data_IF_372313100751
#
_entry.id   IF_372313100751
#
_cell.length_a   1.000
_cell.length_b   1.000
_cell.length_c   1.000
_cell.angle_alpha   90.00
_cell.angle_beta   90.00
_cell.angle_gamma   90.00
#
_symmetry.space_group_name_H-M   'P 1'
#
loop_
_entity.id
_entity.type
_entity.pdbx_description
1 polymer ?
#
# COMPACT_ATOMS: atom_id res chain seq x y z
N UNK A 1 -0.73 -17.33 -9.83
CA UNK A 1 -0.89 -15.87 -9.82
C UNK A 1 -1.16 -14.82 -8.36
N UNK A 2 -0.32 -14.34 -8.14
CA UNK A 2 0.03 -13.97 -6.57
C UNK A 2 -0.95 -13.11 -5.95
N UNK A 3 -1.62 -13.58 -5.33
CA UNK A 3 -2.53 -12.88 -4.65
C UNK A 3 -2.34 -11.55 -3.70
N UNK A 4 -1.55 -11.57 -3.09
CA UNK A 4 -0.63 -9.82 -2.61
C UNK A 4 -0.15 -8.80 -3.11
N UNK A 5 0.50 -9.70 -4.89
CA UNK A 5 0.27 -8.35 -5.80
C UNK A 5 -0.92 -7.61 -6.16
N UNK A 6 -1.92 -8.51 -6.65
CA UNK A 6 -3.05 -7.95 -7.27
C UNK A 6 -3.88 -7.03 -5.80
N UNK A 7 -3.61 -7.29 -4.43
CA UNK A 7 -4.02 -6.43 -3.39
C UNK A 7 -3.00 -5.45 -3.32
N UNK A 8 -1.54 -5.00 -3.27
CA UNK A 8 -0.94 -4.33 -3.78
C UNK A 8 -1.11 -3.25 -4.48
N UNK A 9 -1.64 -4.03 -5.84
CA UNK A 9 -1.37 -2.98 -6.91
C UNK A 9 -2.68 -2.29 -6.68
N UNK A 10 -4.14 -3.43 -6.43
CA UNK A 10 -5.21 -2.81 -6.57
C UNK A 10 -5.77 -1.48 -5.69
N UNK A 11 -4.68 -1.88 -4.17
CA UNK A 11 -5.06 -1.03 -3.12
C UNK A 11 -3.91 0.13 -3.50
N UNK A 12 -3.29 -0.06 -4.03
CA UNK A 12 -2.10 1.63 -3.92
C UNK A 12 -2.75 2.24 -5.42
N UNK A 13 -3.51 1.67 -6.07
CA UNK A 13 -3.87 2.46 -7.37
C UNK A 13 -5.64 3.00 -6.67
N UNK A 14 -6.51 2.37 -5.79
CA UNK A 14 -7.56 2.98 -4.95
C UNK A 14 -7.07 4.10 -4.62
N UNK A 15 -5.87 4.22 -3.62
CA UNK A 15 -5.52 5.08 -2.59
C UNK A 15 -5.34 6.74 -3.76
N UNK A 16 -4.56 5.93 -5.20
CA UNK A 16 -4.43 7.44 -6.00
C UNK A 16 -5.44 7.69 -6.24
N UNK A 17 -6.02 6.68 -7.10
CA UNK A 17 -7.96 7.38 -6.97
C UNK A 17 -8.86 8.32 -6.23
N UNK A 18 -8.85 7.60 -5.02
CA UNK A 18 -9.39 8.41 -3.58
C UNK A 18 -8.79 10.03 -3.32
N UNK A 19 -6.86 9.89 -3.51
CA UNK A 19 -6.55 11.35 -3.95
C UNK A 19 -7.15 12.10 -4.84
N UNK A 20 -7.50 11.60 -6.09
CA UNK A 20 -7.59 12.51 -7.19
C UNK A 20 -9.07 12.77 -6.74
N UNK A 21 -9.87 12.19 -6.49
CA UNK A 21 -11.37 12.24 -6.02
C UNK A 21 -11.42 13.02 -4.99
N UNK A 22 -10.67 13.01 -4.08
CA UNK A 22 -10.45 14.02 -2.82
C UNK A 22 -10.35 15.55 -3.01
N UNK A 23 -9.14 15.44 -3.97
CA UNK A 23 -8.49 16.83 -4.80
C UNK A 23 -9.96 17.64 -5.78
N UNK A 24 -10.45 17.18 -6.29
CA UNK A 24 -11.67 17.06 -6.98
C UNK A 24 -12.58 17.76 -5.98
N UNK A 25 -12.86 16.79 -5.37
CA UNK A 25 -14.21 16.78 -4.31
C UNK A 25 -14.14 18.16 -3.24
N UNK A 26 -13.09 18.24 -2.56
CA UNK A 26 -13.28 18.63 -1.23
C UNK A 26 -12.46 20.46 -1.54
N UNK A 27 -11.65 20.53 -3.05
CA UNK A 27 -10.87 21.55 -3.27
C UNK A 27 -9.54 22.17 -2.72
N UNK A 28 -9.06 23.05 -3.34
CA UNK A 28 -8.00 23.85 -2.68
C UNK A 28 -6.71 22.66 -2.99
N UNK A 29 -5.61 23.15 -2.31
CA UNK A 29 -4.10 22.52 -2.64
C UNK A 29 -4.13 21.10 -2.87
N UNK A 30 -3.88 20.81 -3.86
CA UNK A 30 -4.07 18.97 -3.71
C UNK A 30 -2.53 18.36 -3.43
N UNK A 31 -1.62 19.29 -2.75
CA UNK A 31 -0.45 18.83 -2.27
C UNK A 31 -1.10 18.10 -1.03
N UNK A 32 -2.31 18.43 0.01
CA UNK A 32 -2.81 17.72 1.21
C UNK A 32 -2.90 16.62 1.08
N UNK A 33 -3.22 15.62 -0.53
CA UNK A 33 -3.35 14.36 -0.37
C UNK A 33 -2.60 13.36 -0.70
N UNK A 34 -0.87 14.11 -0.90
CA UNK A 34 0.25 13.66 -1.28
C UNK A 34 0.45 12.49 -0.41
N UNK A 35 0.49 12.27 0.75
CA UNK A 35 0.67 11.37 1.81
C UNK A 35 0.11 10.59 1.26
N UNK A 36 -1.30 10.42 1.29
CA UNK A 36 -2.41 9.13 0.63
C UNK A 36 -1.74 8.81 -0.95
N UNK A 37 -1.15 9.48 -1.82
CA UNK A 37 -0.29 8.94 -2.54
C UNK A 37 1.15 8.13 -2.98
N UNK A 38 1.80 8.76 -1.87
CA UNK A 38 2.51 8.14 -1.09
C UNK A 38 3.04 6.87 -0.59
N UNK A 39 1.61 6.73 0.03
CA UNK A 39 1.53 5.55 1.07
C UNK A 39 1.36 4.28 -0.39
N UNK A 40 0.12 4.40 -1.00
CA UNK A 40 -0.37 4.14 -2.27
C UNK A 40 0.46 3.22 -3.01
N UNK A 41 1.52 4.46 -3.52
CA UNK A 41 2.90 4.15 -4.06
C UNK A 41 3.34 2.75 -3.45
N UNK A 42 4.33 3.23 -2.37
CA UNK A 42 4.50 2.29 -1.31
C UNK A 42 4.01 1.37 -1.12
N UNK A 43 2.71 0.79 -1.16
CA UNK A 43 2.32 -0.51 -0.80
C UNK A 43 2.33 -1.02 -2.18
N UNK A 44 1.60 -0.34 -3.46
CA UNK A 44 2.11 -1.38 -4.69
C UNK A 44 3.28 -2.04 -4.83
N UNK A 45 4.57 -0.76 -4.63
CA UNK A 45 5.90 -1.27 -5.20
C UNK A 45 6.47 -2.14 -4.12
N UNK A 46 6.22 -1.97 -2.58
CA UNK A 46 6.77 -2.71 -1.79
C UNK A 46 7.22 -4.64 -2.29
N UNK A 47 6.34 -5.32 -2.40
CA UNK A 47 6.64 -6.65 -2.68
C UNK A 47 7.68 -6.80 -3.79
N UNK A 48 8.05 -5.36 -4.89
CA UNK A 48 9.40 -5.49 -6.21
C UNK A 48 10.33 -5.12 -4.93
N UNK A 49 10.08 -4.36 -4.68
CA UNK A 49 11.29 -3.62 -3.75
C UNK A 49 11.90 -4.81 -2.69
N UNK A 50 11.13 -5.46 -2.09
CA UNK A 50 11.73 -6.40 -1.20
C UNK A 50 12.08 -8.04 -1.59
N UNK A 51 11.85 -8.26 -3.05
CA UNK A 51 12.76 -8.85 -3.57
C UNK A 51 13.90 -8.54 -4.58
N UNK A 52 13.60 -7.58 -4.75
CA UNK A 52 14.71 -6.57 -5.63
C UNK A 52 15.95 -6.91 -4.76
N UNK A 53 15.68 -6.52 -3.29
CA UNK A 53 16.45 -5.99 -2.18
C UNK A 53 16.94 -7.35 -1.58
N UNK A 54 16.21 -8.61 -1.82
CA UNK A 54 16.94 -10.07 -1.49
C UNK A 54 17.40 -10.63 -2.37
N UNK A 55 17.20 -10.29 -3.90
CA UNK A 55 18.49 -10.68 -4.89
C UNK A 55 19.57 -9.97 -5.10
N UNK A 56 19.56 -8.53 -4.26
CA UNK A 56 20.86 -8.02 -4.09
C UNK A 56 21.88 -8.11 -3.01
N UNK A 57 21.12 -8.58 -2.39
CA UNK A 57 21.75 -8.90 -0.95
C UNK A 57 22.05 -10.43 -1.28
N UNK A 58 21.66 -11.28 -2.36
CA UNK A 58 22.52 -12.68 -2.32
C UNK A 58 23.24 -12.65 -3.27
N UNK A 59 23.32 -11.35 -4.25
CA UNK A 59 24.13 -11.22 -5.26
C UNK A 59 25.48 -10.33 -4.42
N UNK A 60 25.67 -9.43 -3.39
CA UNK A 60 26.59 -9.03 -2.88
C UNK A 60 27.39 -10.26 -1.98
N UNK A 61 26.43 -11.21 -1.44
CA UNK A 61 26.98 -12.01 -0.43
C UNK A 61 27.88 -13.13 -1.39
N UNK A 62 27.13 -13.53 -2.42
CA UNK A 62 28.26 -14.41 -3.21
C UNK A 62 29.01 -14.05 -4.06
N UNK A 63 28.92 -12.54 -3.90
CA UNK A 63 30.19 -11.49 -4.79
C UNK A 63 31.43 -11.67 -3.55
N UNK A 64 30.95 -11.36 -2.22
CA UNK A 64 31.94 -11.35 -1.24
C UNK A 64 32.58 -12.68 -0.51
N UNK A 65 31.66 -13.86 -0.79
CA UNK A 65 32.36 -15.01 -0.40
C UNK A 65 33.00 -15.82 -0.93
N UNK A 66 34.42 -16.04 -0.42
CA UNK A 66 35.59 -16.40 -1.02
C UNK A 66 35.63 -17.29 -2.20
N UNK A 67 36.62 -16.60 -3.68
CA UNK A 67 36.46 -16.83 -4.32
C UNK A 67 36.93 -18.12 -4.97
N UNK A 68 37.32 -19.27 -3.96
CA UNK A 68 37.95 -20.33 -4.08
C UNK A 68 36.87 -21.13 -2.86
N UNK A 69 36.59 -20.86 -1.78
CA UNK A 69 35.41 -21.65 -1.17
C UNK A 69 34.04 -22.08 -1.49
N UNK A 70 34.34 -23.34 -1.90
CA UNK A 70 33.24 -23.83 -1.99
C UNK A 70 32.78 -24.06 -3.87
N UNK A 71 33.88 -23.88 -4.64
CA UNK A 71 33.95 -23.86 -6.49
C UNK A 71 34.42 -24.94 -6.43
N UNK A 72 34.13 -26.16 -6.00
CA UNK A 72 34.63 -27.40 -7.03
C UNK A 72 34.66 -27.15 -7.61
N UNK A 73 34.86 -28.09 -9.17
CA UNK A 73 34.94 -28.18 -10.64
C UNK A 73 33.55 -28.72 -10.74
N UNK A 74 33.28 -29.36 -9.65
CA UNK A 74 31.68 -30.69 -8.97
C UNK A 74 30.79 -29.92 -8.73
N UNK A 75 31.05 -28.56 -8.42
CA UNK A 75 29.61 -27.68 -8.04
C UNK A 75 28.91 -26.82 -9.02
N UNK A 76 28.19 -27.21 -9.79
CA UNK A 76 27.65 -26.08 -10.47
C UNK A 76 27.91 -24.53 -11.06
N UNK A 77 29.10 -25.11 -11.90
CA UNK A 77 29.95 -23.96 -13.15
C UNK A 77 29.17 -23.13 -13.53
N UNK A 78 28.47 -21.92 -13.81
CA UNK A 78 28.30 -21.45 -15.04
C UNK A 78 29.69 -20.45 -15.54
N UNK A 79 29.84 -20.26 -16.84
CA UNK A 79 30.58 -19.50 -17.91
C UNK A 79 30.00 -18.78 -18.38
N UNK A 80 30.15 -17.48 -18.57
CA UNK A 80 29.43 -16.14 -18.95
C UNK A 80 30.41 -15.75 -20.17
N UNK A 81 30.43 -15.69 -21.28
CA UNK A 81 30.66 -15.05 -22.02
C UNK A 81 31.41 -13.44 -21.79
N UNK A 82 32.42 -13.06 -22.26
CA UNK A 82 32.77 -11.15 -21.67
C UNK A 82 32.70 -10.85 -22.78
N UNK A 83 32.26 -11.35 -24.22
CA UNK A 83 31.54 -10.51 -25.01
C UNK A 83 29.89 -10.86 -25.45
N UNK A 84 29.50 -10.11 -26.44
CA UNK A 84 28.88 -10.77 -26.89
C UNK A 84 28.58 -10.74 -28.36
N UNK A 85 27.52 -11.79 -29.07
CA UNK A 85 27.17 -12.26 -30.12
C UNK A 85 25.92 -11.61 -30.67
N UNK A 86 26.87 -11.09 -31.83
CA UNK A 86 25.53 -10.09 -32.89
C UNK A 86 24.21 -11.47 -33.31
N UNK A 87 24.72 -12.55 -33.52
CA UNK A 87 24.02 -13.46 -34.71
C UNK A 87 23.94 -14.69 -32.99
N UNK A 88 22.62 -14.94 -32.80
CA UNK A 88 22.87 -16.15 -31.61
C UNK A 88 22.79 -17.36 -32.34
N UNK A 89 21.90 -17.51 -33.90
CA UNK A 89 21.74 -18.59 -34.56
C UNK A 89 22.99 -18.91 -34.91
N UNK A 90 24.10 -18.03 -35.38
CA UNK A 90 25.14 -18.40 -36.38
C UNK A 90 26.19 -18.65 -34.99
N UNK A 91 26.18 -18.11 -34.03
CA UNK A 91 26.84 -18.67 -33.26
C UNK A 91 26.83 -19.68 -32.73
N UNK A 92 25.25 -20.61 -32.43
CA UNK A 92 25.05 -21.49 -31.96
C UNK A 92 25.60 -22.77 -33.52
N UNK A 93 25.57 -22.12 -34.51
CA UNK A 93 25.89 -23.16 -35.55
C UNK A 93 27.12 -23.21 -35.67
N UNK A 94 27.97 -22.41 -35.16
CA UNK A 94 29.37 -22.35 -35.10
C UNK A 94 29.75 -23.47 -34.27
N UNK A 95 29.26 -23.67 -33.15
CA UNK A 95 29.72 -24.10 -31.85
C UNK A 95 29.33 -25.99 -32.06
N UNK A 96 28.36 -25.96 -32.63
CA UNK A 96 27.68 -27.10 -32.78
C UNK A 96 28.65 -28.38 -33.46
N UNK A 97 29.65 -28.33 -34.39
CA UNK A 97 30.49 -29.00 -35.10
C UNK A 97 31.73 -29.30 -33.96
N UNK A 98 31.85 -28.22 -33.33
CA UNK A 98 33.17 -28.07 -32.20
C UNK A 98 33.08 -29.11 -31.10
N UNK A 99 31.42 -29.42 -30.50
CA UNK A 99 31.13 -30.06 -29.63
C UNK A 99 30.96 -31.99 -30.27
N UNK A 100 30.41 -31.38 -31.50
CA UNK A 100 30.12 -33.41 -32.28
C UNK A 100 31.37 -33.82 -32.44
N UNK A 101 32.62 -33.16 -33.05
CA UNK A 101 33.82 -33.57 -32.56
C UNK A 101 34.86 -33.42 -31.59
N UNK A 102 34.00 -33.42 -30.65
CA UNK A 102 34.97 -33.35 -29.05
C UNK A 102 34.55 -34.80 -28.26
N UNK A 103 35.58 -35.75 -28.45
CA UNK A 103 35.06 -37.08 -27.49
C UNK A 103 35.05 -37.28 -26.26
N UNK A 104 34.94 -36.01 -25.56
CA UNK A 104 34.09 -35.61 -24.13
C UNK A 104 32.70 -35.74 -24.41
N UNK A 105 32.00 -35.42 -25.42
CA UNK A 105 30.55 -35.34 -25.45
C UNK A 105 29.88 -36.71 -26.26
N UNK A 106 28.91 -36.75 -25.40
CA UNK A 106 28.32 -38.55 -26.11
C UNK A 106 27.13 -37.85 -27.30
N UNK A 107 26.95 -36.60 -27.40
CA UNK A 107 25.24 -35.99 -28.22
C UNK A 107 25.53 -34.47 -27.61
N UNK A 108 24.95 -33.83 -28.86
CA UNK A 108 24.67 -32.22 -28.54
C UNK A 108 23.22 -32.01 -29.48
N UNK A 109 22.31 -31.73 -28.71
CA UNK A 109 20.97 -31.73 -29.37
C UNK A 109 20.75 -29.96 -29.20
N UNK A 110 20.10 -29.59 -29.92
CA UNK A 110 19.19 -27.89 -29.99
C UNK A 110 17.76 -28.28 -29.48
N UNK A 111 17.43 -27.86 -28.18
CA UNK A 111 16.87 -27.67 -27.01
C UNK A 111 15.78 -25.40 -27.30
N UNK A 112 14.79 -25.63 -27.17
CA UNK A 112 14.00 -24.62 -26.94
C UNK A 112 14.07 -23.96 -25.72
N UNK A 113 14.62 -22.76 -25.05
CA UNK A 113 14.54 -22.08 -23.57
C UNK A 113 13.71 -20.79 -24.22
N UNK A 114 13.32 -20.39 -22.77
CA UNK A 114 12.95 -19.44 -22.95
C UNK A 114 13.42 -18.01 -23.42
N UNK A 115 14.86 -18.00 -23.45
CA UNK A 115 15.19 -16.95 -23.88
C UNK A 115 15.84 -17.12 -25.61
N UNK A 116 15.37 -18.33 -25.74
CA UNK A 116 15.40 -18.29 -27.75
C UNK A 116 16.25 -19.74 -27.72
N UNK A 117 16.93 -20.66 -28.73
CA UNK A 117 17.45 -21.45 -29.00
C UNK A 117 18.50 -21.52 -28.06
N UNK A 118 19.47 -23.03 -27.81
CA UNK A 118 20.14 -23.25 -27.21
C UNK A 118 20.46 -24.93 -27.83
N UNK A 119 21.90 -25.21 -26.61
CA UNK A 119 22.56 -26.30 -26.91
C UNK A 119 22.19 -26.97 -25.52
N UNK A 120 21.66 -28.47 -25.18
CA UNK A 120 22.06 -29.47 -24.76
C UNK A 120 23.07 -30.52 -24.84
N UNK A 121 23.96 -30.27 -23.98
CA UNK A 121 24.94 -31.29 -24.49
C UNK A 121 25.17 -32.53 -23.27
N UNK A 122 24.76 -33.43 -24.31
CA UNK A 122 24.92 -34.96 -23.27
C UNK A 122 26.40 -35.55 -23.01
N UNK A 123 27.13 -35.71 -21.75
CA UNK A 123 28.09 -36.80 -21.36
C UNK A 123 28.15 -37.68 -20.55
N UNK A 124 29.16 -38.82 -20.29
CA UNK A 124 28.73 -39.83 -19.34
C UNK A 124 27.79 -40.13 -19.41
N UNK A 125 27.10 -40.34 -20.66
CA UNK A 125 25.42 -41.26 -20.73
C UNK A 125 24.39 -40.79 -20.21
N UNK A 126 24.43 -39.75 -18.85
CA UNK A 126 22.91 -39.20 -18.45
C UNK A 126 23.38 -37.81 -17.60
N UNK A 127 24.63 -37.37 -17.77
CA UNK A 127 24.82 -35.64 -17.52
C UNK A 127 24.70 -34.77 -18.71
N UNK A 128 23.90 -33.42 -18.54
CA UNK A 128 24.04 -32.42 -19.62
C UNK A 128 24.73 -30.89 -18.57
N UNK A 129 25.18 -30.49 -19.63
CA UNK A 129 25.44 -29.00 -19.98
C UNK A 129 25.05 -28.73 -21.33
N UNK A 130 24.86 -27.02 -21.02
CA UNK A 130 24.06 -26.57 -21.72
C UNK A 130 24.51 -24.83 -22.29
N UNK A 131 24.90 -25.21 -23.13
CA UNK A 131 25.11 -23.22 -23.90
C UNK A 131 23.52 -22.67 -24.51
N UNK A 132 23.67 -21.31 -23.83
CA UNK A 132 22.67 -20.56 -23.84
C UNK A 132 22.88 -19.26 -24.15
N UNK A 133 21.99 -18.48 -24.99
CA UNK A 133 22.53 -17.23 -25.08
C UNK A 133 21.62 -15.85 -24.44
N UNK A 134 21.86 -15.63 -23.87
CA UNK A 134 20.94 -14.45 -23.05
C UNK A 134 20.71 -13.11 -24.01
N UNK A 135 19.04 -12.51 -23.86
CA UNK A 135 18.92 -11.67 -24.76
C UNK A 135 19.72 -10.56 -25.52
N UNK A 136 20.45 -10.25 -24.43
CA UNK A 136 21.54 -9.10 -24.32
C UNK A 136 23.20 -10.23 -25.39
N UNK A 137 22.95 -11.04 -26.11
CA UNK A 137 23.95 -11.46 -26.70
C UNK A 137 24.92 -12.29 -26.10
N UNK A 138 24.84 -12.47 -24.50
CA UNK A 138 26.38 -12.64 -23.65
C UNK A 138 26.11 -14.64 -24.19
N UNK A 139 26.74 -15.47 -24.38
CA UNK A 139 26.55 -16.82 -24.38
C UNK A 139 27.08 -17.58 -22.47
N UNK A 140 26.40 -18.27 -22.40
CA UNK A 140 26.26 -18.85 -21.22
C UNK A 140 26.35 -20.85 -21.05
N UNK A 141 27.53 -21.24 -20.30
CA UNK A 141 27.58 -22.25 -20.65
C UNK A 141 27.33 -22.38 -19.07
N UNK A 142 26.31 -23.62 -18.91
CA UNK A 142 26.04 -24.02 -17.14
C UNK A 142 25.80 -25.45 -17.65
N UNK A 143 26.59 -26.60 -16.40
CA UNK A 143 26.45 -27.68 -16.15
C UNK A 143 26.77 -28.22 -14.32
N UNK A 144 27.49 -29.16 -14.21
CA UNK A 144 27.55 -29.49 -13.25
C UNK A 144 28.66 -30.31 -12.52
N UNK A 145 29.69 -30.54 -13.61
CA UNK A 145 30.96 -31.21 -13.68
C UNK A 145 32.15 -30.35 -14.28
N UNK A 146 33.47 -31.12 -14.00
CA UNK A 146 34.41 -30.97 -14.72
C UNK A 146 34.35 -30.62 -16.42
N UNK A 147 33.63 -31.29 -17.09
CA UNK A 147 33.63 -31.42 -18.38
C UNK A 147 32.21 -30.34 -18.74
N UNK A 148 31.92 -29.63 -17.31
CA UNK A 148 31.55 -28.17 -17.86
C UNK A 148 32.93 -27.10 -18.55
N UNK A 149 33.62 -26.98 -17.55
CA UNK A 149 34.47 -26.09 -18.06
C UNK A 149 35.52 -26.71 -19.32
N UNK A 150 36.01 -28.20 -19.67
CA UNK A 150 35.78 -28.43 -21.11
C UNK A 150 34.88 -27.77 -22.23
N UNK A 151 33.54 -27.91 -22.05
CA UNK A 151 32.86 -27.25 -22.35
C UNK A 151 32.83 -25.66 -22.93
N UNK A 152 33.24 -24.95 -21.79
CA UNK A 152 33.49 -23.50 -22.15
C UNK A 152 34.66 -23.22 -23.14
N UNK A 153 35.79 -24.17 -22.72
CA UNK A 153 36.99 -24.48 -23.38
C UNK A 153 36.56 -24.51 -24.94
N UNK A 154 35.73 -25.89 -25.41
CA UNK A 154 35.45 -25.96 -26.49
C UNK A 154 34.93 -24.90 -27.60
N UNK A 155 33.62 -24.38 -26.58
CA UNK A 155 33.04 -22.84 -26.86
C UNK A 155 33.28 -21.57 -27.07
N UNK A 156 34.88 -21.52 -26.10
CA UNK A 156 35.64 -20.52 -26.40
C UNK A 156 36.55 -20.78 -28.01
N UNK A 157 37.45 -21.62 -27.91
CA UNK A 157 37.78 -22.09 -29.50
C UNK A 157 36.70 -21.90 -30.25
N UNK A 158 35.79 -22.50 -30.64
CA UNK A 158 34.95 -22.48 -31.80
C UNK A 158 34.45 -20.95 -31.84
N UNK A 159 34.36 -19.83 -31.49
CA UNK A 159 33.64 -19.21 -31.57
C UNK A 159 34.56 -17.78 -30.73
N UNK A 160 35.89 -17.92 -31.09
CA UNK A 160 36.67 -16.75 -29.94
C UNK A 160 36.26 -16.47 -28.85
N UNK A 161 35.58 -16.61 -28.03
CA UNK A 161 34.92 -16.41 -26.77
C UNK A 161 35.67 -16.20 -25.81
N UNK A 162 36.41 -15.17 -24.97
CA UNK A 162 36.54 -15.29 -23.74
C UNK A 162 35.14 -15.78 -22.84
N UNK A 163 35.63 -16.65 -21.66
CA UNK A 163 34.68 -16.42 -20.71
C UNK A 163 35.07 -16.35 -19.19
N UNK A 164 33.94 -15.97 -18.37
CA UNK A 164 34.21 -15.73 -17.03
C UNK A 164 33.23 -16.40 -16.42
N UNK A 165 34.13 -17.28 -15.49
CA UNK A 165 33.08 -18.10 -14.69
C UNK A 165 32.41 -17.57 -13.13
N UNK A 166 31.25 -17.48 -13.11
CA UNK A 166 30.12 -16.78 -12.15
C UNK A 166 29.78 -17.75 -11.11
N UNK A 167 28.64 -16.94 -10.18
CA UNK A 167 28.16 -17.50 -9.02
C UNK A 167 26.65 -16.89 -9.40
N UNK A 168 26.65 -15.95 -10.56
CA UNK A 168 25.29 -15.45 -10.56
C UNK A 168 24.84 -15.69 -12.00
N UNK A 169 24.14 -16.69 -12.06
CA UNK A 169 23.20 -17.20 -13.31
C UNK A 169 22.35 -16.20 -13.77
N UNK A 170 22.67 -15.62 -14.92
CA UNK A 170 21.90 -14.87 -15.95
C UNK A 170 20.47 -14.95 -16.26
N UNK A 171 20.45 -16.26 -15.95
CA UNK A 171 18.76 -16.96 -16.71
C UNK A 171 17.67 -16.82 -15.10
N UNK A 172 18.47 -16.76 -13.82
CA UNK A 172 18.00 -16.73 -12.39
C UNK A 172 16.69 -15.49 -12.67
N UNK A 173 15.44 -15.77 -12.61
CA UNK A 173 14.15 -15.41 -12.30
C UNK A 173 14.37 -14.46 -10.84
N UNK A 174 14.01 -13.53 -10.45
CA UNK A 174 13.62 -12.92 -8.97
C UNK A 174 12.21 -13.96 -8.80
N UNK A 175 12.90 -14.52 -7.55
CA UNK A 175 11.70 -15.12 -6.64
C UNK A 175 10.94 -14.66 -6.00
N UNK A 176 9.84 -14.68 -6.13
CA UNK A 176 8.82 -14.00 -5.27
C UNK A 176 8.98 -14.19 -3.66
N UNK A 177 8.91 -13.19 -3.04
CA UNK A 177 8.65 -13.47 -1.42
C UNK A 177 7.65 -14.52 -1.91
N UNK A 178 7.74 -15.63 -0.72
CA UNK A 178 6.58 -17.06 -0.41
C UNK A 178 6.75 -17.17 1.45
N UNK A 179 5.69 -17.96 1.32
CA UNK A 179 5.62 -18.73 2.57
C UNK A 179 5.24 -17.66 4.03
N UNK A 180 5.94 -17.72 5.23
CA UNK A 180 5.53 -16.30 6.43
C UNK A 180 5.80 -15.00 6.24
N UNK A 181 6.94 -15.05 5.57
CA UNK A 181 7.15 -13.29 4.66
C UNK A 181 5.89 -12.88 3.91
N UNK A 182 5.13 -13.55 3.35
CA UNK A 182 4.22 -13.48 2.43
C UNK A 182 3.00 -12.92 3.15
N UNK A 183 2.68 -12.98 4.53
CA UNK A 183 1.82 -13.17 5.16
C UNK A 183 1.87 -11.51 5.60
N UNK A 184 3.30 -11.50 6.76
CA UNK A 184 3.50 -10.22 7.03
C UNK A 184 3.71 -8.97 6.47
N UNK A 185 4.39 -9.41 5.00
CA UNK A 185 4.24 -8.58 3.90
C UNK A 185 2.87 -7.85 3.48
N UNK A 186 1.50 -8.75 3.26
CA UNK A 186 0.01 -8.58 3.51
C UNK A 186 -0.18 -7.89 4.56
N UNK A 187 0.05 -7.77 5.86
CA UNK A 187 -0.50 -6.85 6.77
C UNK A 187 0.27 -5.91 6.99
N UNK A 188 1.47 -5.85 6.15
CA UNK A 188 2.23 -4.27 6.01
C UNK A 188 1.72 -3.13 5.20
N UNK A 189 1.34 -4.24 3.83
CA UNK A 189 0.42 -3.45 2.75
C UNK A 189 -0.84 -2.67 3.05
N UNK A 190 -1.55 -3.79 3.99
CA UNK A 190 -2.98 -3.71 4.52
C UNK A 190 -2.95 -3.09 5.02
N UNK A 191 -2.26 -2.45 6.66
CA UNK A 191 -1.73 -1.16 6.98
C UNK A 191 -1.43 0.09 6.62
N UNK A 192 -0.31 0.28 5.52
CA UNK A 192 -0.44 0.88 4.86
C UNK A 192 -1.76 1.59 3.94
N UNK A 193 -2.38 0.87 3.36
CA UNK A 193 -3.47 1.53 2.63
C UNK A 193 -4.44 2.00 3.44
N UNK A 194 -4.54 1.69 4.96
CA UNK A 194 -5.10 2.06 5.84
C UNK A 194 -4.87 3.39 6.46
N UNK A 195 -3.66 3.20 6.10
CA UNK A 195 -2.83 4.63 6.71
C UNK A 195 -3.33 6.00 5.17
N UNK A 196 -3.25 5.44 4.46
CA UNK A 196 -3.85 6.07 3.00
C UNK A 196 -5.37 6.74 3.49
N UNK A 197 -6.01 5.77 3.51
CA UNK A 197 -7.77 6.14 3.93
C UNK A 197 -7.69 7.04 5.00
N UNK A 198 -6.23 6.73 6.41
CA UNK A 198 -6.68 8.04 7.11
C UNK A 198 -6.13 9.18 6.84
N UNK A 199 -4.77 9.10 6.08
CA UNK A 199 -4.64 10.53 5.29
C UNK A 199 -5.17 11.50 4.57
N UNK A 200 -6.13 10.75 3.45
CA UNK A 200 -7.17 10.94 3.16
C UNK A 200 -8.22 12.01 3.68
N UNK A 201 -8.60 11.36 4.99
CA UNK A 201 -9.25 12.00 5.82
C UNK A 201 -9.00 12.91 6.87
N UNK A 202 -7.94 12.89 7.24
CA UNK A 202 -7.34 14.17 7.68
C UNK A 202 -7.10 15.35 6.74
N UNK A 203 -6.84 15.06 5.73
CA UNK A 203 -6.57 15.99 4.34
C UNK A 203 -7.96 16.63 4.16
N UNK A 204 -9.43 15.95 4.08
CA UNK A 204 -10.80 16.03 3.74
C UNK A 204 -11.29 17.17 4.73
N UNK A 205 -11.13 16.51 6.22
CA UNK A 205 -11.58 16.92 7.18
C UNK A 205 -10.06 17.67 8.59
N UNK A 206 -9.79 18.54 7.89
CA UNK A 206 -8.57 19.31 8.59
C UNK A 206 -8.33 19.53 10.06
N UNK A 207 -10.05 20.01 11.23
CA UNK A 207 -10.19 20.16 12.16
C UNK A 207 -10.19 19.23 12.99
N UNK A 208 -9.62 19.39 14.09
CA UNK A 208 -9.14 18.98 15.12
C UNK A 208 -10.67 18.37 16.21
N UNK A 209 -11.33 18.65 15.77
CA UNK A 209 -13.03 18.61 16.27
C UNK A 209 -13.39 17.05 15.94
N UNK A 210 -12.30 16.25 15.12
CA UNK A 210 -12.98 14.86 14.43
C UNK A 210 -12.02 14.14 14.69
N UNK A 211 -11.59 12.81 14.94
CA UNK A 211 -10.52 11.99 15.48
C UNK A 211 -10.53 11.34 13.58
N UNK A 212 -9.55 10.64 13.41
CA UNK A 212 -9.07 10.06 12.86
C UNK A 212 -10.16 8.93 11.90
N UNK A 213 -10.88 8.01 12.73
CA UNK A 213 -11.94 7.01 12.33
C UNK A 213 -13.28 7.53 12.39
N UNK A 214 -13.68 9.10 12.71
CA UNK A 214 -14.66 10.27 12.28
C UNK A 214 -14.38 10.42 10.74
N UNK A 215 -13.15 11.10 10.66
CA UNK A 215 -12.50 11.45 9.23
C UNK A 215 -12.88 10.69 8.26
N UNK A 216 -12.36 9.45 8.57
CA UNK A 216 -12.65 8.57 7.12
C UNK A 216 -14.09 8.28 6.99
N UNK A 217 -14.69 7.64 8.44
CA UNK A 217 -16.48 7.64 7.39
C UNK A 217 -17.07 9.12 7.04
N UNK A 218 -16.70 10.33 7.43
CA UNK A 218 -17.15 11.47 6.61
C UNK A 218 -17.01 11.39 5.26
N UNK A 219 -15.42 11.30 4.85
CA UNK A 219 -15.36 10.83 3.82
C UNK A 219 -16.14 9.70 3.19
N UNK A 220 -16.56 8.50 3.59
CA UNK A 220 -16.84 7.58 2.97
C UNK A 220 -18.19 7.95 2.88
N UNK A 221 -19.15 8.93 3.91
CA UNK A 221 -20.52 9.36 3.33
C UNK A 221 -20.52 10.36 2.60
N UNK A 222 -19.34 11.24 1.91
CA UNK A 222 -19.33 11.80 0.40
C UNK A 222 -18.51 11.25 -0.62
N UNK A 223 -18.48 10.12 -0.43
CA UNK A 223 -17.89 9.25 -1.37
C UNK A 223 -19.12 8.50 -2.24
N UNK A 224 -19.58 8.18 -0.96
CA UNK A 224 -21.06 7.62 -0.99
C UNK A 224 -22.15 8.38 -1.94
N UNK A 225 -22.12 10.11 -1.48
CA UNK A 225 -23.19 11.39 -2.21
C UNK A 225 -22.53 11.08 -3.58
N UNK A 226 -21.63 10.47 -3.87
CA UNK A 226 -20.98 11.14 -5.11
C UNK A 226 -21.16 10.10 -6.32
N UNK A 227 -20.91 8.88 -5.80
CA UNK A 227 -20.74 7.53 -6.41
C UNK A 227 -22.03 6.63 -6.78
N UNK A 228 -23.07 7.14 -5.69
CA UNK A 228 -24.19 6.04 -5.41
C UNK A 228 -25.00 6.95 -6.22
N UNK A 229 -25.82 6.70 -7.57
CA UNK A 229 -26.60 7.00 -8.11
C UNK A 229 -27.99 7.24 -7.41
N UNK A 230 -28.03 6.18 -6.24
CA UNK A 230 -29.56 6.56 -6.06
C UNK A 230 -29.80 7.14 -4.40
N UNK A 231 -29.02 7.64 -4.31
CA UNK A 231 -28.56 8.85 -2.95
C UNK A 231 -28.60 10.20 -3.55
N UNK A 232 -29.99 11.09 -2.84
CA UNK A 232 -29.66 12.75 -3.50
C UNK A 232 -28.53 13.42 -2.48
N UNK A 233 -28.36 14.42 -3.03
CA UNK A 233 -27.62 15.06 -1.75
C UNK A 233 -27.86 16.00 -0.79
N UNK A 234 -29.27 15.93 -0.52
CA UNK A 234 -29.90 16.17 0.79
C UNK A 234 -30.26 14.43 1.53
N UNK A 235 -29.97 13.78 1.05
CA UNK A 235 -29.33 12.59 2.24
C UNK A 235 -28.08 12.00 2.34
N UNK A 236 -27.26 12.64 1.52
CA UNK A 236 -25.78 12.96 2.17
C UNK A 236 -25.76 13.65 3.18
N UNK A 237 -26.09 14.82 3.05
CA UNK A 237 -26.03 15.94 4.12
C UNK A 237 -26.92 15.16 5.14
N UNK A 238 -28.11 14.91 4.76
CA UNK A 238 -28.67 14.08 6.36
C UNK A 238 -28.20 12.91 7.14
N UNK A 239 -27.42 11.94 6.07
CA UNK A 239 -26.40 11.49 6.65
C UNK A 239 -25.08 11.84 7.06
N UNK A 240 -24.82 13.16 7.24
CA UNK A 240 -23.37 13.45 7.54
C UNK A 240 -24.25 14.16 8.89
N UNK A 241 -25.20 14.48 9.48
CA UNK A 241 -25.88 15.77 9.81
C UNK A 241 -26.24 14.47 11.28
N UNK A 242 -26.45 13.39 10.78
CA UNK A 242 -27.21 12.13 11.72
C UNK A 242 -25.09 11.73 12.50
N UNK A 243 -24.78 11.44 11.69
CA UNK A 243 -23.29 11.00 12.15
C UNK A 243 -22.44 12.43 13.02
N UNK A 244 -22.66 13.32 12.67
CA UNK A 244 -22.09 14.00 13.45
C UNK A 244 -22.89 14.43 15.10
N UNK A 245 -24.62 14.60 14.80
CA UNK A 245 -25.53 14.56 16.24
C UNK A 245 -24.80 12.90 17.03
N UNK A 246 -24.55 11.90 16.73
CA UNK A 246 -23.99 10.29 17.42
C UNK A 246 -22.71 11.00 17.77
N UNK A 247 -21.41 11.65 17.20
CA UNK A 247 -20.36 11.53 17.78
C UNK A 247 -20.42 13.02 18.96
N UNK A 248 -21.50 14.19 18.71
CA UNK A 248 -21.77 14.74 19.92
C UNK A 248 -22.67 13.98 20.95
N UNK A 249 -23.37 13.25 20.78
CA UNK A 249 -23.86 12.41 21.74
C UNK A 249 -23.04 11.33 22.96
N UNK A 250 -22.38 11.05 22.19
CA UNK A 250 -20.68 10.10 22.56
C UNK A 250 -20.08 10.94 23.56
N UNK A 251 -19.59 12.04 23.04
CA UNK A 251 -19.19 13.18 24.06
C UNK A 251 -19.34 13.56 25.00
N UNK A 252 -20.91 12.97 25.29
CA UNK A 252 -21.35 13.09 26.97
C UNK A 252 -20.75 11.78 27.83
N UNK A 253 -20.49 10.65 27.36
CA UNK A 253 -19.64 9.28 27.86
C UNK A 253 -18.20 9.92 27.63
N UNK A 254 -17.80 10.33 26.85
CA UNK A 254 -16.10 10.68 27.10
C UNK A 254 -15.94 11.49 28.05
N UNK A 255 -16.73 12.61 28.94
CA UNK A 255 -16.93 13.33 29.66
C UNK A 255 -16.89 12.52 30.74
N UNK A 256 -17.81 11.72 31.15
CA UNK A 256 -17.97 10.76 32.12
C UNK A 256 -16.83 9.99 32.10
N UNK A 257 -16.39 9.48 31.09
CA UNK A 257 -14.95 8.35 31.58
C UNK A 257 -13.46 9.15 31.44
N UNK A 258 -13.22 10.43 31.30
CA UNK A 258 -12.19 11.50 31.25
C UNK A 258 -11.82 10.84 32.65
N UNK A 259 -10.27 11.34 33.02
CA UNK A 259 -9.60 11.12 34.41
C UNK A 259 -9.87 12.69 34.99
N UNK A 260 -9.84 12.89 36.22
CA UNK A 260 -9.80 14.12 36.60
C UNK A 260 -8.82 15.08 35.83
N UNK A 261 -9.06 15.24 35.07
CA UNK A 261 -8.82 16.20 33.73
C UNK A 261 -8.91 17.30 33.52
N UNK A 262 -9.13 18.46 34.44
CA UNK A 262 -9.45 19.57 33.54
C UNK A 262 -9.56 19.82 32.00
N UNK A 263 -8.38 19.42 31.60
CA UNK A 263 -7.69 20.30 30.24
C UNK A 263 -8.54 18.75 28.84
N UNK A 264 -8.49 17.91 29.18
CA UNK A 264 -8.99 16.87 28.67
C UNK A 264 -11.09 16.90 28.92
N UNK A 265 -11.52 17.05 29.94
CA UNK A 265 -12.36 17.29 30.02
C UNK A 265 -13.08 18.47 29.12
N UNK A 266 -12.63 19.60 29.42
CA UNK A 266 -13.11 20.48 28.70
C UNK A 266 -12.83 20.79 27.19
N UNK A 267 -11.57 19.52 26.63
CA UNK A 267 -11.45 19.59 25.12
C UNK A 267 -12.60 18.76 24.77
N UNK A 268 -13.19 17.73 25.07
CA UNK A 268 -14.56 16.96 25.10
C UNK A 268 -15.61 17.62 24.70
N UNK A 269 -16.10 18.74 25.42
CA UNK A 269 -16.84 19.65 25.65
C UNK A 269 -16.78 20.93 24.46
N UNK A 270 -15.33 21.25 24.14
CA UNK A 270 -14.93 22.02 23.09
C UNK A 270 -15.15 21.40 21.38
N UNK A 271 -14.94 19.81 21.62
CA UNK A 271 -15.54 19.26 20.68
C UNK A 271 -16.71 18.92 20.15
N UNK A 272 -17.84 18.99 20.79
CA UNK A 272 -18.84 18.42 20.94
C UNK A 272 -19.72 19.73 20.73
N UNK A 273 -19.06 20.70 21.14
CA UNK A 273 -19.64 22.15 20.37
C UNK A 273 -19.43 22.22 19.10
N UNK A 274 -18.24 22.34 19.10
CA UNK A 274 -17.85 22.38 17.03
C UNK A 274 -18.79 22.04 16.33
N UNK A 275 -18.63 20.53 16.33
CA UNK A 275 -19.65 19.25 16.13
C UNK A 275 -21.23 19.44 15.96
N UNK A 276 -21.37 19.95 17.57
CA UNK A 276 -22.89 20.46 17.28
C UNK A 276 -23.09 21.80 16.20
N UNK A 277 -22.30 22.52 15.74
CA UNK A 277 -21.99 23.66 15.10
C UNK A 277 -22.29 23.41 13.44
N UNK A 278 -21.63 22.22 13.22
CA UNK A 278 -21.20 21.82 11.97
C UNK A 278 -22.44 20.53 11.37
N UNK A 279 -23.23 20.21 12.50
CA UNK A 279 -24.43 19.21 12.13
C UNK A 279 -25.54 20.15 11.80
N UNK A 280 -25.60 21.00 12.93
CA UNK A 280 -26.59 22.32 12.75
C UNK A 280 -26.41 23.06 11.10
N UNK A 281 -25.47 23.40 11.05
CA UNK A 281 -25.47 24.16 9.49
C UNK A 281 -25.72 23.28 8.84
N UNK A 282 -25.56 21.90 8.93
CA UNK A 282 -25.67 20.83 7.62
C UNK A 282 -27.09 20.68 7.58
N UNK A 283 -28.02 20.89 9.20
CA UNK A 283 -29.40 20.72 9.17
C UNK A 283 -30.05 22.00 8.50
N UNK A 284 -29.48 23.24 8.51
CA UNK A 284 -30.06 24.10 8.11
C UNK A 284 -29.87 24.45 6.27
N UNK A 285 -28.84 23.87 6.21
CA UNK A 285 -28.31 24.74 4.68
C UNK A 285 -29.86 23.48 3.79
N UNK A 286 -29.83 21.98 4.39
CA UNK A 286 -30.99 21.03 4.44
C UNK A 286 -32.47 21.57 4.06
N UNK A 287 -32.28 22.35 5.29
CA UNK A 287 -34.00 22.98 5.08
C UNK A 287 -34.46 24.07 4.00
N UNK A 288 -33.26 25.04 3.73
CA UNK A 288 -33.28 25.86 2.28
C UNK A 288 -33.84 25.21 0.91
N UNK A 289 -33.28 23.99 0.89
CA UNK A 289 -34.02 23.24 -0.51
C UNK A 289 -35.17 22.88 -0.33
N UNK A 290 -36.06 22.25 -1.64
CA UNK A 290 -37.10 21.42 -1.29
C UNK A 290 -37.37 20.12 -1.08
N UNK A 291 -37.56 19.71 0.37
CA UNK A 291 -37.65 18.56 0.39
C UNK A 291 -38.99 17.47 0.52
N UNK A 292 -38.56 15.97 0.31
CA UNK A 292 -39.61 15.33 0.68
C UNK A 292 -40.11 15.55 1.70
N UNK A 293 -41.44 14.83 2.20
CA UNK A 293 -41.82 14.78 3.71
C UNK A 293 -41.01 13.96 4.36
N UNK A 294 -40.55 12.76 3.90
CA UNK A 294 -39.42 11.36 4.99
C UNK A 294 -37.98 12.61 4.83
N UNK A 295 -37.69 13.52 4.05
CA UNK A 295 -36.46 14.17 4.91
C UNK A 295 -36.81 15.23 5.46
N UNK A 296 -37.64 16.09 5.24
CA UNK A 296 -37.98 16.84 6.26
C UNK A 296 -38.26 16.18 7.67
N UNK A 297 -39.21 15.00 7.78
CA UNK A 297 -39.49 14.52 9.24
C UNK A 297 -37.80 13.85 9.42
N UNK A 298 -37.18 13.27 8.85
CA UNK A 298 -35.79 13.22 9.12
C UNK A 298 -34.62 14.07 9.73
N UNK A 299 -35.06 15.45 9.20
CA UNK A 299 -34.62 16.99 9.64
C UNK A 299 -34.75 17.06 10.89
N UNK A 300 -36.19 16.70 11.35
CA UNK A 300 -36.86 17.50 12.17
C UNK A 300 -36.43 16.52 13.69
N UNK A 301 -36.24 14.90 13.24
CA UNK A 301 -35.60 13.75 14.21
C UNK A 301 -34.25 14.57 14.17
N UNK A 302 -33.62 14.78 13.52
CA UNK A 302 -32.17 15.15 14.19
C UNK A 302 -31.48 15.92 14.79
N UNK A 303 -32.81 17.04 14.41
CA UNK A 303 -32.43 18.72 15.31
C UNK A 303 -32.64 18.18 16.73
N UNK A 304 -33.87 17.68 17.38
CA UNK A 304 -34.20 17.21 18.29
C UNK A 304 -33.39 16.48 19.08
N UNK A 305 -32.61 15.37 18.38
CA UNK A 305 -31.56 14.68 19.06
C UNK A 305 -30.00 15.72 18.63
N UNK A 306 -29.89 16.32 18.50
CA UNK A 306 -29.05 17.26 18.07
C UNK A 306 -28.99 17.80 19.45
N UNK A 307 -30.32 18.98 19.97
CA UNK A 307 -30.22 19.57 21.23
C UNK A 307 -29.97 18.44 22.30
N UNK A 308 -31.16 17.15 22.34
CA UNK A 308 -30.84 16.35 23.48
C UNK A 308 -29.55 15.58 23.71
N UNK A 309 -28.50 15.90 22.52
CA UNK A 309 -26.67 15.64 22.59
C UNK A 309 -26.03 16.54 23.39
N UNK A 310 -26.53 17.53 22.88
CA UNK A 310 -25.80 18.81 23.51
C UNK A 310 -25.88 18.76 24.94
N UNK A 311 -27.38 19.29 25.40
CA UNK A 311 -28.27 18.81 26.60
C UNK A 311 -26.99 18.03 27.54
N UNK A 312 -27.23 16.54 26.89
CA UNK A 312 -26.21 15.77 27.76
C UNK A 312 -24.85 15.69 27.79
N UNK A 313 -23.84 16.38 27.45
CA UNK A 313 -22.96 16.68 27.16
C UNK A 313 -23.13 18.14 27.88
N UNK A 314 -23.33 18.48 28.06
CA UNK A 314 -23.71 19.84 28.80
C UNK A 314 -23.86 19.77 31.05
N UNK A 315 -24.77 18.68 30.47
CA UNK A 315 -25.34 18.06 31.94
C UNK A 315 -23.98 17.40 32.19
N UNK A 316 -23.28 16.65 32.28
CA UNK A 316 -22.06 15.93 32.01
C UNK A 316 -20.33 16.40 32.72
N UNK A 317 -20.65 18.00 31.82
CA UNK A 317 -19.81 18.86 31.94
C UNK A 317 -19.98 19.67 33.19
N UNK A 318 -21.25 19.70 33.98
CA UNK A 318 -21.76 20.10 35.23
C UNK A 318 -21.35 19.45 36.33
N UNK A 319 -22.23 18.57 36.11
CA UNK A 319 -21.54 17.03 36.92
C UNK A 319 -20.16 16.90 37.30
N UNK A 320 -19.40 17.23 36.55
CA UNK A 320 -17.64 17.35 36.56
C UNK A 320 -17.08 18.63 36.90
N UNK A 321 -18.26 19.46 36.97
CA UNK A 321 -17.82 20.88 37.64
C UNK A 321 -17.73 21.15 38.92
N UNK A 322 -19.11 20.27 39.20
CA UNK A 322 -19.72 20.05 40.71
C UNK A 322 -18.60 18.94 41.52
N UNK A 323 -18.54 18.12 40.86
CA UNK A 323 -17.90 16.60 41.87
C UNK A 323 -16.63 17.66 42.70
N UNK A 324 -16.03 18.45 43.10
CA UNK A 324 -14.79 19.18 43.49
C UNK A 324 -13.58 18.19 43.31
N UNK A 325 -13.69 17.47 42.13
CA UNK A 325 -12.79 16.43 41.58
C UNK A 325 -11.31 16.99 40.47
N UNK A 326 -12.09 18.49 40.11
CA UNK A 326 -11.22 19.24 39.13
C UNK A 326 -11.13 20.66 39.75
N UNK A 327 -10.22 21.36 39.58
CA UNK A 327 -9.74 22.06 40.29
C UNK A 327 -10.20 23.42 39.11
N UNK A 328 -9.91 23.41 38.06
CA UNK A 328 -10.34 24.78 37.04
C UNK A 328 -11.56 24.07 36.31
N UNK A 329 -12.61 24.93 36.44
CA UNK A 329 -13.86 24.98 36.18
C UNK A 329 -14.45 26.15 35.25
N UNK A 330 -13.65 27.25 35.22
CA UNK A 330 -14.23 28.29 34.36
C UNK A 330 -14.59 28.53 33.06
N UNK A 331 -13.86 27.32 32.68
CA UNK A 331 -13.62 27.49 31.16
C UNK A 331 -15.15 26.28 30.94
N UNK A 332 -14.75 25.25 31.35
CA UNK A 332 -15.97 24.20 31.11
C UNK A 332 -17.05 24.69 31.47
N UNK A 333 -17.12 25.49 32.63
CA UNK A 333 -19.10 26.49 32.23
C UNK A 333 -19.37 27.62 31.58
N UNK A 334 -18.08 28.01 30.65
CA UNK A 334 -18.54 28.72 29.73
C UNK A 334 -18.59 27.72 28.28
N UNK A 335 -18.46 26.61 28.24
CA UNK A 335 -18.98 25.62 27.05
C UNK A 335 -19.82 24.64 27.44
N UNK A 336 -20.34 24.69 28.43
CA UNK A 336 -21.86 24.51 29.13
C UNK A 336 -22.90 25.53 29.01
N UNK A 337 -22.44 26.81 29.24
CA UNK A 337 -23.56 27.72 28.56
C UNK A 337 -23.63 28.01 26.84
N UNK A 338 -22.80 28.22 26.41
CA UNK A 338 -23.08 27.58 24.69
C UNK A 338 -23.28 26.46 24.40
N UNK A 339 -23.21 25.73 25.00
CA UNK A 339 -24.02 24.10 24.65
C UNK A 339 -25.06 24.27 24.65
N UNK A 340 -25.85 25.12 26.47
CA UNK A 340 -27.30 25.16 26.31
C UNK A 340 -27.94 26.34 25.70
N UNK A 341 -27.25 27.42 25.09
CA UNK A 341 -27.66 28.30 24.74
C UNK A 341 -28.43 28.06 23.30
N UNK A 342 -29.57 28.39 22.73
CA UNK A 342 -30.20 28.03 21.85
C UNK A 342 -30.06 29.47 21.01
N UNK A 343 -29.08 28.27 19.66
CA UNK A 343 -28.54 29.34 18.39
C UNK A 343 -29.47 30.21 18.06
N UNK A 344 -31.00 29.61 17.96
CA UNK A 344 -31.90 30.11 17.38
C UNK A 344 -32.36 31.71 18.32
N UNK A 345 -32.18 31.94 19.45
CA UNK A 345 -32.20 33.38 20.25
C UNK A 345 -31.57 33.94 19.64
N UNK A 346 -30.25 34.29 19.32
CA UNK A 346 -29.18 35.06 18.82
C UNK A 346 -29.80 35.91 17.93
N UNK A 347 -30.70 35.25 17.07
CA UNK A 347 -31.42 36.04 15.35
C UNK A 347 -32.88 36.25 15.68
N UNK A 348 -33.12 36.77 16.57
CA UNK A 348 -34.50 37.40 17.27
C UNK A 348 -33.75 38.83 17.84
#
# INVERSE_FOLDING_TARGET
>A
MNKLRTVAWGGGGFSILLAAWATIHYGGSPVRFLPTVALGVVAATLPFGIAYTKRAITSVRRRLADVDEGISAEKGSIFVSTATVDDPVDCLESILPAIRSDDNYDEVTRESFQEGPGLMVLYGGFHNAFVRITGAGRVVVTGASEHTHDLADTVSEAYALSFERTRNNPFKELKPVQGASRVFLGVVVVTLLLGGTVAAGGAAYPSDAYNPAERTVLVGIDARGDFDPGVSRTDTQLSKAAFLVAIVDEGSQEVKWAQNDSELVTDHGRQALQVSRDARALLTAVRDEPLTPAQADRADRLDRRLVEARESVATALTARAESGSINETAEMRRVVEQLRADPDAASA
#
